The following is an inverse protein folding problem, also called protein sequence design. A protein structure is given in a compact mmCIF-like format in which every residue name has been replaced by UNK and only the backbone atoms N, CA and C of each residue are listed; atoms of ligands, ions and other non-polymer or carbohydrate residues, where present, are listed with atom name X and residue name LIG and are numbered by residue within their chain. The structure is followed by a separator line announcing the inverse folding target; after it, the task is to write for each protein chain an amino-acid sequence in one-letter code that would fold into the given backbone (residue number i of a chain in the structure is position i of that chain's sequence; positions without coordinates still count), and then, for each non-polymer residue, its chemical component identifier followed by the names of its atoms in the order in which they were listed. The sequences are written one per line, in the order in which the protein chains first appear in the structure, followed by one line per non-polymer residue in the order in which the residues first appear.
data_IF_550066623269
#
_entry.id   IF_550066623269
#
_cell.length_a   1.000
_cell.length_b   1.000
_cell.length_c   1.000
_cell.angle_alpha   90.00
_cell.angle_beta   90.00
_cell.angle_gamma   90.00
#
_symmetry.space_group_name_H-M   'P 1'
#
loop_
_entity.id
_entity.type
_entity.pdbx_description
1 polymer ?
#
# COMPACT_ATOMS: atom_id res chain seq x y z
N UNK A 1 -31.69 43.19 38.53
CA UNK A 1 -30.22 43.14 37.92
C UNK A 1 -29.79 42.39 39.38
N UNK A 2 -29.10 41.03 38.80
CA UNK A 2 -28.55 40.92 37.35
C UNK A 2 -28.55 39.25 37.37
N UNK A 3 -28.99 39.39 35.87
CA UNK A 3 -29.16 37.69 34.89
C UNK A 3 -27.80 36.88 35.43
N UNK A 4 -28.14 35.55 35.99
CA UNK A 4 -26.91 34.64 35.95
C UNK A 4 -26.74 34.53 34.56
N UNK A 5 -25.43 34.86 34.27
CA UNK A 5 -24.97 34.65 32.86
C UNK A 5 -24.49 33.23 33.14
N UNK A 6 -25.00 32.31 32.52
CA UNK A 6 -24.52 30.83 32.67
C UNK A 6 -23.33 30.83 31.22
N UNK A 7 -22.03 31.68 31.57
CA UNK A 7 -20.99 31.48 30.49
C UNK A 7 -20.42 29.93 30.67
N UNK A 8 -20.95 28.93 30.46
CA UNK A 8 -19.91 27.38 29.86
C UNK A 8 -19.06 27.80 29.31
N UNK A 9 -18.08 27.84 30.24
CA UNK A 9 -16.78 28.01 30.05
C UNK A 9 -15.98 26.79 28.95
N UNK A 10 -16.23 26.97 27.69
CA UNK A 10 -15.92 25.90 26.45
C UNK A 10 -14.28 26.20 26.82
N UNK A 11 -13.72 24.97 27.36
CA UNK A 11 -12.38 24.99 27.88
C UNK A 11 -11.18 25.35 26.39
N UNK A 12 -10.71 26.28 26.75
CA UNK A 12 -9.90 26.31 25.50
C UNK A 12 -9.40 25.26 24.89
N UNK A 13 -9.48 24.63 23.97
CA UNK A 13 -8.31 23.75 23.39
C UNK A 13 -6.64 24.87 23.91
N UNK A 14 -6.15 24.27 24.58
CA UNK A 14 -4.64 24.97 24.55
C UNK A 14 -4.28 24.10 23.53
N UNK A 15 -3.32 24.42 22.48
CA UNK A 15 -2.96 23.86 21.28
C UNK A 15 -1.08 23.98 21.59
N UNK A 16 -0.22 22.97 21.52
CA UNK A 16 0.95 23.73 21.81
C UNK A 16 1.75 23.55 20.21
N UNK A 17 2.35 24.09 19.55
CA UNK A 17 2.74 23.95 18.30
C UNK A 17 4.71 23.44 18.39
N UNK A 18 4.66 22.65 18.15
CA UNK A 18 5.59 21.53 18.14
C UNK A 18 6.23 21.47 16.34
N UNK A 19 7.46 21.52 16.25
CA UNK A 19 8.66 21.47 15.19
C UNK A 19 8.31 19.82 14.68
N UNK A 20 8.21 19.96 13.18
CA UNK A 20 8.22 18.18 12.58
C UNK A 20 9.11 17.69 13.13
N UNK A 21 10.15 18.12 12.75
CA UNK A 21 11.72 17.48 13.34
C UNK A 21 11.43 16.85 14.49
N UNK A 22 11.48 17.48 15.51
CA UNK A 22 11.13 17.05 16.73
C UNK A 22 10.18 16.40 17.15
N UNK A 23 9.14 15.69 16.02
CA UNK A 23 8.08 15.05 16.22
C UNK A 23 9.04 13.69 15.76
N UNK A 24 9.33 13.69 14.25
CA UNK A 24 9.69 12.90 13.94
C UNK A 24 11.08 12.09 14.52
N UNK A 25 11.91 13.31 15.26
CA UNK A 25 13.13 12.39 16.22
C UNK A 25 12.36 11.61 17.36
N UNK A 26 11.23 12.18 17.99
CA UNK A 26 10.23 11.30 18.75
C UNK A 26 9.95 9.97 18.41
N UNK A 27 9.05 10.02 17.08
CA UNK A 27 9.36 8.68 16.57
C UNK A 27 10.19 8.17 16.66
N UNK A 28 11.18 8.19 15.57
CA UNK A 28 12.55 7.27 15.64
C UNK A 28 13.23 7.27 17.02
N UNK A 29 12.97 7.95 17.93
CA UNK A 29 13.33 7.29 18.96
C UNK A 29 12.34 6.47 19.88
N UNK A 30 10.79 6.10 19.28
CA UNK A 30 10.31 5.35 19.89
C UNK A 30 10.48 4.20 19.09
N UNK A 31 10.73 3.65 17.66
CA UNK A 31 10.97 2.89 16.80
C UNK A 31 12.56 2.43 17.48
N UNK A 32 13.01 3.21 17.81
CA UNK A 32 14.25 3.10 18.39
C UNK A 32 14.37 1.69 20.18
N UNK A 33 13.39 2.64 20.69
CA UNK A 33 13.23 1.65 22.29
C UNK A 33 12.01 0.37 21.67
N UNK A 34 11.31 0.15 20.51
CA UNK A 34 10.48 -0.52 20.11
C UNK A 34 12.03 -1.94 19.91
N UNK A 35 12.80 -1.23 18.75
CA UNK A 35 13.79 -2.33 18.70
C UNK A 35 14.97 -2.90 19.65
N UNK A 36 15.29 -2.09 20.95
CA UNK A 36 16.08 -2.24 21.53
C UNK A 36 14.97 -3.17 22.46
N UNK A 37 13.98 -3.11 23.04
CA UNK A 37 12.62 -4.12 23.52
C UNK A 37 12.65 -5.60 22.89
N UNK A 38 12.28 -5.48 21.55
CA UNK A 38 12.81 -6.48 21.27
C UNK A 38 14.06 -7.73 21.02
N UNK A 39 14.97 -6.97 21.22
CA UNK A 39 16.57 -7.34 21.38
C UNK A 39 16.32 -7.97 22.70
N UNK A 40 15.51 -6.99 23.89
CA UNK A 40 15.81 -7.73 25.23
C UNK A 40 15.08 -9.75 25.54
N UNK A 41 13.93 -9.26 24.68
CA UNK A 41 13.26 -10.43 24.91
C UNK A 41 13.87 -11.38 23.75
N UNK A 42 14.64 -11.33 22.57
CA UNK A 42 15.12 -12.02 22.20
C UNK A 42 16.46 -12.79 23.25
N UNK A 43 16.89 -11.88 23.73
CA UNK A 43 18.17 -12.45 25.22
C UNK A 43 17.69 -13.03 25.96
N UNK A 44 16.41 -12.74 26.70
CA UNK A 44 15.77 -13.13 27.33
C UNK A 44 15.09 -14.62 27.36
N UNK A 45 14.73 -15.03 25.90
CA UNK A 45 14.25 -16.15 25.73
C UNK A 45 15.58 -16.85 25.52
N UNK A 46 16.35 -16.69 24.80
CA UNK A 46 17.46 -17.26 24.59
C UNK A 46 18.59 -17.72 25.54
N UNK A 47 18.66 -16.91 27.07
CA UNK A 47 19.41 -17.21 27.96
C UNK A 47 18.40 -18.16 29.28
N UNK A 48 16.94 -18.58 28.76
CA UNK A 48 15.15 -18.93 29.64
C UNK A 48 15.52 -17.82 31.20
N UNK A 49 15.63 -16.23 31.04
CA UNK A 49 15.42 -15.79 32.43
C UNK A 49 14.17 -15.67 32.26
N UNK A 50 13.07 -16.73 33.03
CA UNK A 50 11.72 -16.35 33.09
C UNK A 50 11.57 -15.01 34.10
N UNK A 51 12.26 -14.89 35.31
CA UNK A 51 12.46 -13.51 36.05
C UNK A 51 12.14 -12.18 35.03
N UNK A 52 12.99 -11.98 34.02
CA UNK A 52 12.91 -11.40 33.19
C UNK A 52 11.52 -10.81 32.19
N UNK A 53 11.15 -11.85 32.19
CA UNK A 53 9.86 -11.97 31.11
C UNK A 53 9.15 -11.04 31.26
N UNK A 54 8.38 -11.27 32.53
CA UNK A 54 7.87 -10.45 33.68
C UNK A 54 7.70 -9.03 32.72
N UNK A 55 9.03 -8.86 33.70
CA UNK A 55 9.52 -7.09 33.66
C UNK A 55 9.47 -6.67 31.98
N UNK A 56 10.14 -7.80 30.82
CA UNK A 56 10.16 -7.29 29.18
C UNK A 56 8.76 -7.10 29.38
N UNK A 57 7.33 -8.08 29.34
CA UNK A 57 6.21 -7.67 28.52
C UNK A 57 5.42 -6.35 29.06
N UNK A 58 5.94 -6.03 30.23
CA UNK A 58 5.37 -4.95 31.18
C UNK A 58 6.05 -3.36 30.18
N UNK A 59 7.63 -3.60 30.12
CA UNK A 59 8.29 -2.36 29.24
C UNK A 59 7.70 -2.78 27.82
N UNK A 60 7.17 -3.80 27.13
CA UNK A 60 6.01 -3.93 25.84
C UNK A 60 4.72 -3.15 25.86
N UNK A 61 3.85 -3.15 26.52
CA UNK A 61 3.02 -2.52 27.22
C UNK A 61 3.20 -0.90 27.00
N UNK A 62 3.69 -0.61 27.76
CA UNK A 62 4.41 1.07 28.09
C UNK A 62 5.07 1.19 26.84
N UNK A 63 5.69 0.33 25.69
CA UNK A 63 6.23 1.09 25.01
C UNK A 63 4.90 1.15 23.69
N UNK A 64 3.82 0.04 24.04
CA UNK A 64 3.29 -0.06 22.62
C UNK A 64 2.22 1.46 23.21
N UNK A 65 2.16 1.85 24.23
CA UNK A 65 0.95 2.82 24.98
C UNK A 65 1.74 3.97 24.24
N UNK A 66 3.09 4.20 24.66
CA UNK A 66 3.38 5.46 24.22
C UNK A 66 3.86 5.51 22.39
N UNK A 67 4.18 4.78 21.88
CA UNK A 67 4.16 4.76 20.45
C UNK A 67 2.65 4.84 19.58
N UNK A 68 1.00 4.67 20.11
CA UNK A 68 -0.17 5.12 20.24
C UNK A 68 -0.27 6.08 20.65
N UNK A 69 0.53 6.53 21.57
CA UNK A 69 0.14 8.60 21.87
C UNK A 69 0.97 8.90 20.77
N UNK A 70 2.18 8.71 20.57
CA UNK A 70 2.84 9.31 19.16
C UNK A 70 2.11 9.80 17.75
N UNK A 71 1.89 8.18 17.57
CA UNK A 71 1.15 8.50 16.29
C UNK A 71 0.15 9.26 16.92
N UNK A 72 -1.00 9.28 17.89
CA UNK A 72 -2.24 10.13 17.50
C UNK A 72 -1.93 11.61 17.96
N UNK A 73 -0.81 12.20 18.56
CA UNK A 73 -0.48 13.23 18.25
C UNK A 73 0.50 14.05 16.92
N UNK A 74 0.36 13.14 16.42
CA UNK A 74 0.96 13.17 14.86
C UNK A 74 -0.42 13.39 13.74
N UNK A 75 -1.32 12.64 13.88
CA UNK A 75 -2.61 12.47 13.23
C UNK A 75 -3.15 14.03 12.78
N UNK A 76 -3.81 14.00 11.83
CA UNK A 76 -4.57 15.82 11.53
C UNK A 76 -5.77 14.89 10.24
N UNK A 77 -6.76 15.54 10.20
CA UNK A 77 -8.34 15.19 9.97
C UNK A 77 -7.98 15.25 8.37
N UNK A 78 -8.54 14.58 7.48
CA UNK A 78 -8.09 14.49 5.99
C UNK A 78 -8.73 15.56 5.26
N UNK A 79 -10.08 16.43 6.20
CA UNK A 79 -10.20 17.83 5.77
C UNK A 79 -9.43 18.98 4.98
N UNK A 80 -8.12 18.59 5.55
CA UNK A 80 -7.00 19.39 4.58
C UNK A 80 -7.05 19.17 3.72
N UNK A 81 -7.05 18.14 3.03
CA UNK A 81 -7.49 17.34 1.58
C UNK A 81 -8.57 17.32 0.96
N UNK A 82 -9.39 17.06 1.50
CA UNK A 82 -10.49 17.18 1.07
C UNK A 82 -11.21 18.95 0.26
N UNK A 83 -10.62 19.69 1.39
CA UNK A 83 -11.21 21.42 1.14
C UNK A 83 -10.72 21.92 -0.26
N UNK A 84 -9.53 21.41 -1.24
CA UNK A 84 -10.03 21.56 -2.33
C UNK A 84 -10.87 20.84 -3.50
N UNK A 85 -10.96 19.77 -3.00
CA UNK A 85 -11.61 19.27 -4.24
C UNK A 85 -13.19 19.76 -4.77
N UNK A 86 -13.77 20.60 -4.39
CA UNK A 86 -15.17 21.29 -4.30
C UNK A 86 -14.64 22.14 -5.32
N UNK A 87 -13.50 23.02 -5.47
CA UNK A 87 -13.34 24.31 -6.27
C UNK A 87 -12.93 23.43 -7.57
N UNK A 88 -12.44 22.17 -7.52
CA UNK A 88 -11.82 21.22 -8.63
C UNK A 88 -13.11 20.66 -9.07
N UNK A 89 -13.55 19.62 -8.80
CA UNK A 89 -14.93 19.72 -9.67
C UNK A 89 -16.04 20.51 -10.23
N UNK A 90 -15.97 21.58 -9.89
CA UNK A 90 -16.67 23.15 -10.66
C UNK A 90 -15.94 22.96 -11.59
N UNK A 91 -14.68 23.06 -11.84
CA UNK A 91 -14.07 23.59 -12.68
C UNK A 91 -14.00 22.44 -14.01
N UNK A 92 -14.28 21.61 -13.49
CA UNK A 92 -14.28 20.22 -14.54
C UNK A 92 -15.35 19.70 -14.98
N UNK A 93 -16.61 20.38 -14.26
CA UNK A 93 -17.65 20.02 -14.45
C UNK A 93 -18.33 20.95 -15.54
N UNK A 94 -17.30 22.14 -15.78
CA UNK A 94 -17.40 23.53 -16.94
C UNK A 94 -16.74 22.90 -17.86
N UNK A 95 -15.20 22.58 -17.65
CA UNK A 95 -14.87 22.15 -18.87
C UNK A 95 -15.31 20.80 -19.63
N UNK A 96 -15.58 20.35 -18.75
CA UNK A 96 -16.83 18.64 -19.81
C UNK A 96 -18.10 18.88 -19.99
N UNK A 97 -18.54 20.18 -19.52
CA UNK A 97 -20.12 20.51 -19.50
C UNK A 97 -21.50 19.38 -19.07
N UNK A 98 -20.37 18.70 -18.16
CA UNK A 98 -21.37 17.80 -17.24
C UNK A 98 -21.66 18.61 -15.72
N UNK A 99 -22.70 18.20 -15.46
CA UNK A 99 -23.24 18.89 -13.97
C UNK A 99 -23.08 17.46 -12.84
N UNK A 100 -22.03 17.88 -12.07
CA UNK A 100 -21.33 16.63 -10.70
C UNK A 100 -21.62 17.85 -9.93
N UNK A 101 -22.46 16.75 -8.76
CA UNK A 101 -22.45 17.03 -7.67
C UNK A 101 -21.26 16.49 -6.74
N UNK A 102 -20.27 16.70 -5.91
CA UNK A 102 -19.72 16.55 -4.54
C UNK A 102 -20.19 16.41 -3.59
N UNK A 103 -20.39 15.22 -2.95
CA UNK A 103 -20.54 14.90 -1.57
C UNK A 103 -19.61 14.73 -0.84
N UNK A 104 -18.90 15.10 0.20
CA UNK A 104 -18.00 14.48 1.29
C UNK A 104 -18.45 13.97 2.43
N UNK A 105 -17.94 13.20 2.91
CA UNK A 105 -18.20 12.74 4.40
C UNK A 105 -17.28 12.05 5.21
N UNK A 106 -17.42 12.11 6.67
CA UNK A 106 -16.37 12.00 7.66
C UNK A 106 -14.89 12.74 6.93
N UNK A 107 -14.82 13.82 6.97
CA UNK A 107 -13.83 14.99 6.93
C UNK A 107 -12.77 14.96 8.27
N UNK A 108 -13.59 14.97 9.12
CA UNK A 108 -12.67 14.69 10.43
C UNK A 108 -12.09 12.94 10.96
N UNK A 109 -12.21 12.24 9.79
CA UNK A 109 -11.28 11.10 9.90
C UNK A 109 -9.90 11.67 9.51
N UNK A 110 -9.19 10.92 10.92
CA UNK A 110 -7.80 10.97 11.21
C UNK A 110 -6.79 9.98 10.33
N UNK A 111 -6.13 10.97 9.70
CA UNK A 111 -4.47 10.18 9.27
C UNK A 111 -3.10 10.76 9.62
N UNK A 112 -2.16 9.77 9.26
CA UNK A 112 -1.15 10.09 9.75
C UNK A 112 -0.42 11.18 8.24
N UNK A 113 0.17 12.47 8.83
CA UNK A 113 0.65 13.57 8.23
C UNK A 113 1.25 13.01 6.98
N UNK A 114 1.86 12.15 6.53
CA UNK A 114 2.49 11.42 5.80
C UNK A 114 1.85 10.78 4.59
N UNK A 115 0.96 10.68 4.90
CA UNK A 115 -0.12 10.01 4.39
C UNK A 115 -1.14 10.97 3.48
N UNK A 116 -1.06 11.75 4.32
CA UNK A 116 -2.44 13.10 4.11
C UNK A 116 -1.36 14.15 2.83
N UNK A 117 0.14 13.72 3.18
CA UNK A 117 0.40 14.57 2.02
C UNK A 117 1.04 13.96 0.67
N UNK A 118 0.84 12.20 1.01
CA UNK A 118 0.96 11.86 -0.03
C UNK A 118 -0.30 11.41 -1.26
N UNK A 119 -1.42 11.24 -0.27
CA UNK A 119 -2.93 10.50 -0.87
C UNK A 119 -3.37 11.24 -1.64
N UNK A 120 -3.21 12.74 -1.80
CA UNK A 120 -3.91 13.94 -2.39
C UNK A 120 -4.28 14.04 -3.75
N UNK A 121 -2.53 13.41 -3.99
CA UNK A 121 -2.78 13.15 -5.93
C UNK A 121 -3.62 12.06 -6.53
N UNK A 122 -3.28 10.53 -5.56
CA UNK A 122 -4.38 9.82 -6.10
C UNK A 122 -5.26 10.02 -5.95
N UNK A 123 -5.97 10.56 -5.02
CA UNK A 123 -7.25 10.85 -4.90
C UNK A 123 -7.74 12.05 -5.79
N UNK A 124 -7.25 12.98 -6.44
CA UNK A 124 -7.24 13.68 -7.29
C UNK A 124 -7.37 13.07 -8.48
N UNK A 125 -6.97 12.02 -8.86
CA UNK A 125 -7.16 11.26 -10.20
C UNK A 125 -8.01 10.54 -9.94
N UNK A 126 -8.21 9.55 -9.27
CA UNK A 126 -9.73 8.98 -9.02
C UNK A 126 -10.99 9.82 -9.01
N UNK A 127 -10.83 11.53 -8.74
CA UNK A 127 -12.04 12.13 -8.72
C UNK A 127 -12.19 12.38 -9.91
N UNK A 128 -11.35 12.65 -10.80
CA UNK A 128 -11.05 13.07 -12.21
C UNK A 128 -11.15 12.21 -13.00
N UNK A 129 -11.03 10.34 -13.40
CA UNK A 129 -11.78 9.88 -13.90
C UNK A 129 -13.28 9.20 -13.47
N UNK A 130 -13.28 9.44 -12.41
CA UNK A 130 -15.08 9.22 -11.79
C UNK A 130 -15.77 10.80 -12.75
N UNK A 131 -15.19 11.81 -12.95
CA UNK A 131 -15.90 13.02 -13.88
C UNK A 131 -15.53 12.98 -15.16
N UNK A 132 -14.28 12.39 -15.70
CA UNK A 132 -14.07 12.35 -17.34
C UNK A 132 -14.74 11.14 -17.39
N UNK A 133 -14.74 9.87 -17.08
CA UNK A 133 -15.14 8.45 -17.73
C UNK A 133 -16.63 7.72 -17.29
N UNK A 134 -16.49 7.79 -15.85
CA UNK A 134 -17.67 7.49 -15.29
C UNK A 134 -18.85 8.57 -15.11
N UNK A 135 -18.89 9.57 -14.85
CA UNK A 135 -20.54 10.39 -15.57
C UNK A 135 -20.80 10.53 -16.60
N UNK A 136 -21.71 9.84 -17.08
CA UNK A 136 -22.11 10.86 -18.46
C UNK A 136 -22.90 11.69 -18.67
N UNK A 137 -22.73 12.49 -19.70
CA UNK A 137 -23.68 13.96 -20.19
C UNK A 137 -24.61 13.73 -19.74
N UNK A 138 -25.68 14.75 -19.19
CA UNK A 138 -26.92 14.85 -18.83
C UNK A 138 -27.86 14.23 -20.04
N UNK A 139 -28.10 14.36 -21.09
CA UNK A 139 -28.95 13.58 -21.87
C UNK A 139 -28.94 11.78 -21.94
N UNK A 140 -27.14 11.45 -21.38
CA UNK A 140 -27.51 10.15 -21.62
C UNK A 140 -27.92 9.76 -20.17
N UNK A 141 -27.90 9.92 -19.02
CA UNK A 141 -28.26 10.45 -17.99
C UNK A 141 -29.85 9.81 -18.02
N UNK A 142 -30.23 10.96 -18.31
CA UNK A 142 -31.84 11.00 -18.19
C UNK A 142 -32.27 9.69 -18.99
N UNK A 143 -31.51 9.53 -20.30
CA UNK A 143 -32.28 8.34 -21.29
C UNK A 143 -32.14 7.25 -20.36
N UNK A 144 -30.77 6.73 -19.38
CA UNK A 144 -31.07 6.00 -18.41
C UNK A 144 -31.73 5.86 -17.21
N UNK A 145 -32.63 7.28 -17.09
CA UNK A 145 -33.41 6.99 -15.91
C UNK A 145 -33.15 7.41 -14.58
N UNK A 146 -31.41 8.08 -14.79
CA UNK A 146 -30.61 8.79 -13.80
C UNK A 146 -31.08 10.26 -13.66
N UNK A 147 -30.63 10.93 -12.34
CA UNK A 147 -30.64 12.50 -12.33
C UNK A 147 -29.90 12.83 -13.29
N UNK A 148 -30.26 13.76 -13.64
CA UNK A 148 -29.29 14.98 -14.71
C UNK A 148 -27.87 15.19 -14.13
N UNK A 149 -28.05 16.02 -12.58
CA UNK A 149 -26.36 15.64 -12.00
C UNK A 149 -26.32 14.44 -11.85
N UNK A 150 -24.93 14.15 -12.33
CA UNK A 150 -24.21 13.12 -11.70
C UNK A 150 -23.58 13.12 -10.20
N UNK A 151 -23.36 12.29 -8.96
CA UNK A 151 -23.20 12.30 -7.98
C UNK A 151 -21.59 11.67 -7.26
N UNK A 152 -20.61 12.37 -7.48
CA UNK A 152 -19.45 11.92 -6.67
C UNK A 152 -19.45 12.08 -5.43
N UNK A 153 -19.46 10.58 -4.38
CA UNK A 153 -19.17 10.44 -3.27
C UNK A 153 -17.57 10.38 -2.28
N UNK A 154 -16.99 11.18 -1.73
CA UNK A 154 -15.58 11.36 -1.17
C UNK A 154 -16.15 10.59 0.09
N UNK A 155 -15.44 9.68 0.80
CA UNK A 155 -16.10 9.07 2.15
C UNK A 155 -15.13 8.47 3.01
N UNK A 156 -14.66 9.45 4.32
CA UNK A 156 -13.87 8.44 5.03
C UNK A 156 -14.30 7.74 5.93
N UNK A 157 -14.16 6.91 6.61
CA UNK A 157 -14.03 6.67 7.97
C UNK A 157 -12.96 5.61 8.41
N UNK A 158 -13.05 5.62 10.13
CA UNK A 158 -12.10 4.36 10.44
C UNK A 158 -12.32 2.68 10.37
N UNK A 159 -12.08 1.68 9.92
CA UNK A 159 -12.24 0.32 10.32
C UNK A 159 -11.07 -0.27 11.02
N UNK A 160 -11.43 -0.37 12.26
CA UNK A 160 -10.13 -0.96 13.10
C UNK A 160 -8.70 -0.23 13.20
N UNK A 161 -8.01 -1.29 12.88
CA UNK A 161 -6.45 0.03 12.83
C UNK A 161 -6.45 0.48 11.59
N UNK A 162 -7.25 0.13 10.55
CA UNK A 162 -6.77 0.80 9.90
C UNK A 162 -7.85 1.93 8.71
N UNK A 163 -7.50 2.83 7.94
CA UNK A 163 -8.55 4.00 7.82
C UNK A 163 -8.96 3.86 6.30
N UNK A 164 -10.45 3.58 5.85
CA UNK A 164 -10.79 3.36 4.92
C UNK A 164 -11.04 4.89 4.22
N UNK A 165 -10.66 5.03 3.08
CA UNK A 165 -11.23 6.45 1.52
C UNK A 165 -11.76 5.42 0.64
N UNK A 166 -13.29 5.78 0.30
CA UNK A 166 -13.76 5.54 -0.32
C UNK A 166 -14.28 6.68 -1.47
N UNK A 167 -13.83 6.58 -2.80
CA UNK A 167 -14.37 7.26 -4.27
C UNK A 167 -15.48 6.50 -4.87
N UNK A 168 -16.66 6.72 -4.97
CA UNK A 168 -18.05 6.78 -5.49
C UNK A 168 -18.60 7.19 -6.36
N UNK A 169 -19.21 6.60 -7.36
CA UNK A 169 -19.59 7.79 -8.49
C UNK A 169 -20.99 6.53 -8.81
N UNK A 170 -22.32 7.50 -9.15
CA UNK A 170 -23.13 7.07 -9.61
C UNK A 170 -23.32 6.88 -11.49
N UNK A 171 -21.88 6.97 -12.36
CA UNK A 171 -21.90 6.76 -13.25
C UNK A 171 -22.28 5.59 -13.96
N UNK A 172 -21.48 5.26 -15.38
CA UNK A 172 -21.61 4.41 -16.20
C UNK A 172 -21.32 2.85 -15.95
N UNK A 173 -20.30 3.06 -14.67
CA UNK A 173 -19.64 1.32 -14.37
C UNK A 173 -18.48 1.53 -15.41
N UNK A 174 -18.32 0.04 -15.25
CA UNK A 174 -16.82 -0.27 -15.64
C UNK A 174 -17.74 -1.09 -16.99
N UNK A 175 -17.64 -1.58 -17.84
CA UNK A 175 -17.88 -2.25 -19.36
C UNK A 175 -16.88 -3.34 -19.27
N UNK A 176 -17.13 -4.29 -18.77
CA UNK A 176 -16.09 -5.70 -18.66
C UNK A 176 -15.96 -5.86 -19.76
N UNK A 177 -17.07 -6.01 -21.38
CA UNK A 177 -16.70 -6.51 -22.26
C UNK A 177 -15.71 -5.74 -23.22
N UNK A 178 -15.71 -4.59 -23.32
CA UNK A 178 -14.60 -3.55 -23.77
C UNK A 178 -13.71 -3.53 -23.05
N UNK A 179 -13.55 -3.52 -21.70
CA UNK A 179 -12.00 -4.24 -21.13
C UNK A 179 -11.61 -5.37 -21.77
N UNK A 180 -12.08 -6.33 -21.36
CA UNK A 180 -11.81 -7.73 -22.14
C UNK A 180 -11.10 -7.96 -23.70
N UNK A 181 -12.25 -6.97 -24.37
CA UNK A 181 -11.73 -6.85 -25.49
C UNK A 181 -10.38 -5.68 -26.30
N UNK A 182 -9.60 -4.78 -24.87
CA UNK A 182 -9.01 -4.19 -24.96
C UNK A 182 -7.55 -4.94 -24.50
N UNK A 183 -7.73 -5.77 -23.47
CA UNK A 183 -6.57 -6.85 -22.78
C UNK A 183 -6.40 -7.83 -23.88
N UNK A 184 -7.79 -8.43 -24.43
CA UNK A 184 -7.05 -9.68 -26.11
C UNK A 184 -5.91 -8.78 -26.73
N UNK A 185 -6.33 -7.58 -27.18
CA UNK A 185 -5.64 -6.52 -28.43
C UNK A 185 -4.72 -5.87 -28.09
N UNK A 186 -3.99 -6.39 -26.54
CA UNK A 186 -3.30 -5.51 -25.87
C UNK A 186 -2.22 -6.99 -25.87
N UNK A 187 -2.86 -8.40 -26.05
CA UNK A 187 -1.73 -9.42 -25.95
C UNK A 187 -1.73 -10.09 -24.27
N UNK A 188 -3.09 -9.74 -23.85
CA UNK A 188 -3.54 -10.31 -22.73
C UNK A 188 -4.54 -11.37 -22.77
N UNK A 189 -4.24 -12.65 -22.15
CA UNK A 189 -5.07 -13.60 -22.51
C UNK A 189 -6.35 -13.26 -21.38
N UNK A 190 -7.86 -13.47 -21.73
CA UNK A 190 -8.86 -13.04 -20.88
C UNK A 190 -9.25 -14.95 -20.32
N UNK A 191 -9.19 -15.41 -20.78
CA UNK A 191 -9.88 -16.79 -20.68
C UNK A 191 -9.76 -17.38 -19.68
N UNK A 192 -10.66 -17.59 -18.79
CA UNK A 192 -11.18 -18.09 -17.66
C UNK A 192 -10.95 -17.34 -16.66
N UNK A 193 -10.56 -15.65 -16.74
CA UNK A 193 -10.97 -14.92 -15.25
C UNK A 193 -12.13 -14.25 -15.43
N UNK A 194 -12.10 -14.42 -14.18
CA UNK A 194 -13.79 -13.80 -13.61
C UNK A 194 -13.57 -12.19 -14.10
N UNK A 195 -15.07 -12.04 -13.86
CA UNK A 195 -15.23 -10.47 -14.11
C UNK A 195 -14.65 -9.36 -13.17
N UNK A 196 -14.28 -9.99 -11.80
CA UNK A 196 -13.57 -8.68 -10.93
C UNK A 196 -11.86 -8.52 -11.20
N UNK A 197 -11.75 -10.14 -11.98
CA UNK A 197 -10.20 -10.55 -12.45
C UNK A 197 -10.26 -9.14 -13.75
N UNK A 198 -11.22 -9.22 -14.50
CA UNK A 198 -10.96 -8.69 -16.09
C UNK A 198 -11.17 -6.67 -15.23
N UNK A 199 -11.52 -6.78 -14.26
CA UNK A 199 -12.30 -4.86 -13.76
C UNK A 199 -10.90 -4.86 -13.12
N UNK A 200 -9.59 -5.88 -12.47
CA UNK A 200 -8.70 -5.49 -12.12
C UNK A 200 -7.57 -5.04 -13.37
N UNK A 201 -7.43 -5.35 -14.70
CA UNK A 201 -6.49 -5.35 -15.48
C UNK A 201 -6.84 -3.51 -15.72
N UNK A 202 -7.58 -2.89 -15.18
CA UNK A 202 -7.22 -1.15 -15.37
C UNK A 202 -6.29 -1.18 -14.51
N UNK A 203 -5.54 -1.82 -13.46
CA UNK A 203 -4.33 -1.58 -13.05
C UNK A 203 -3.19 -2.27 -13.19
N UNK A 204 -3.17 -2.53 -14.68
CA UNK A 204 -2.24 -3.22 -14.93
C UNK A 204 -1.10 -1.87 -15.55
N UNK A 205 0.43 -1.67 -15.97
CA UNK A 205 0.97 -1.14 -16.22
C UNK A 205 0.43 -0.74 -17.30
N UNK A 206 0.55 0.63 -18.05
CA UNK A 206 0.35 0.80 -19.59
C UNK A 206 -1.35 0.66 -19.95
N UNK A 207 -2.08 0.06 -19.34
CA UNK A 207 -3.51 -0.34 -19.73
C UNK A 207 -3.93 0.65 -19.26
N UNK A 208 -4.68 1.42 -20.10
CA UNK A 208 -5.29 2.81 -20.38
C UNK A 208 -6.89 1.88 -21.31
N UNK A 209 -8.16 2.67 -20.64
CA UNK A 209 -8.92 2.67 -21.86
C UNK A 209 -9.45 3.61 -22.87
N UNK A 210 -8.41 4.43 -22.91
CA UNK A 210 -8.63 5.50 -23.74
C UNK A 210 -8.34 5.66 -24.54
N UNK A 211 -8.64 5.67 -26.52
CA UNK A 211 -8.21 5.50 -27.73
C UNK A 211 -7.44 6.54 -28.12
N UNK A 212 -7.96 8.05 -27.45
CA UNK A 212 -7.30 9.46 -27.99
C UNK A 212 -6.25 9.72 -26.60
N UNK A 213 -5.14 9.98 -27.14
CA UNK A 213 -4.03 10.60 -26.05
C UNK A 213 -4.69 11.63 -26.24
N UNK A 214 -5.01 12.67 -25.08
CA UNK A 214 -5.52 14.12 -24.83
C UNK A 214 -4.15 14.83 -24.51
N UNK A 215 -3.65 15.76 -24.44
CA UNK A 215 -2.44 16.91 -24.81
C UNK A 215 -2.58 16.85 -22.87
N UNK A 216 -3.23 16.38 -21.90
CA UNK A 216 -3.22 17.08 -21.03
C UNK A 216 -2.67 15.57 -19.89
N UNK A 217 -2.76 14.38 -20.50
CA UNK A 217 -2.48 13.29 -19.52
C UNK A 217 -0.76 13.08 -20.38
N UNK A 218 -0.16 14.19 -20.29
CA UNK A 218 1.13 14.34 -21.14
C UNK A 218 2.40 13.62 -20.14
N UNK A 219 2.07 13.10 -19.24
CA UNK A 219 2.86 12.31 -17.67
C UNK A 219 2.25 11.04 -17.16
N UNK A 220 1.85 10.60 -18.45
CA UNK A 220 1.50 8.59 -18.05
C UNK A 220 1.16 8.02 -16.96
N UNK A 221 0.30 9.22 -16.43
CA UNK A 221 -1.03 8.94 -15.04
C UNK A 221 -2.01 7.94 -15.25
N UNK A 222 -1.44 6.59 -15.18
CA UNK A 222 -2.54 5.67 -15.08
C UNK A 222 -2.97 4.90 -13.96
N UNK A 223 -3.95 4.20 -13.62
CA UNK A 223 -4.31 3.64 -12.25
C UNK A 223 -3.12 2.95 -12.18
N UNK A 224 -2.25 2.53 -12.69
CA UNK A 224 -1.08 1.51 -12.12
C UNK A 224 -0.14 2.83 -11.21
N UNK A 225 0.06 3.84 -11.29
CA UNK A 225 0.83 4.94 -10.55
C UNK A 225 -0.25 4.69 -9.37
N UNK A 226 -1.60 5.20 -9.51
CA UNK A 226 -1.82 5.34 -8.13
C UNK A 226 -2.33 3.90 -7.54
N UNK A 227 -2.30 2.89 -8.11
CA UNK A 227 -1.88 1.62 -7.18
C UNK A 227 -0.56 2.01 -6.80
N UNK A 228 -0.02 2.34 -7.26
CA UNK A 228 1.70 2.16 -6.82
C UNK A 228 1.72 3.05 -5.32
N UNK A 229 1.62 4.61 -6.02
CA UNK A 229 1.54 5.15 -4.60
C UNK A 229 1.04 4.89 -3.60
N UNK A 230 -0.40 3.86 -3.70
CA UNK A 230 -1.19 4.18 -2.08
C UNK A 230 -0.16 2.87 -1.41
N UNK A 231 0.08 1.67 -2.71
CA UNK A 231 0.89 0.41 -1.98
C UNK A 231 2.34 1.22 -1.68
N UNK A 232 3.05 1.99 -1.73
CA UNK A 232 4.25 2.69 -1.32
C UNK A 232 3.71 3.30 0.39
N UNK A 233 3.03 3.54 0.19
CA UNK A 233 2.34 4.30 1.96
C UNK A 233 1.71 2.80 2.61
N UNK A 234 1.51 1.81 2.55
CA UNK A 234 1.76 0.04 2.83
C UNK A 234 -0.24 0.51 2.62
N UNK A 235 -0.92 0.83 1.82
CA UNK A 235 -2.30 0.90 1.94
C UNK A 235 -1.89 0.07 0.67
N UNK A 236 -3.61 -0.31 0.44
CA UNK A 236 -4.33 -1.49 -0.24
C UNK A 236 -5.40 -0.64 -1.24
N UNK A 237 -5.35 -1.25 -2.36
CA UNK A 237 -6.64 -0.84 -3.05
C UNK A 237 -7.71 -1.67 -3.75
N UNK A 238 -8.69 -1.40 -3.73
CA UNK A 238 -9.97 -2.67 -4.36
C UNK A 238 -10.87 -1.57 -5.41
N UNK A 239 -11.54 -1.79 -6.36
CA UNK A 239 -12.41 -1.48 -7.10
C UNK A 239 -13.54 -2.62 -7.31
N UNK A 240 -14.68 -1.57 -7.10
CA UNK A 240 -16.13 -2.29 -7.41
C UNK A 240 -16.92 -1.46 -8.52
N UNK A 241 -17.60 -2.35 -9.67
CA UNK A 241 -17.91 -1.26 -10.44
C UNK A 241 -19.35 -2.28 -10.97
N UNK A 242 -19.92 -1.91 -11.00
CA UNK A 242 -21.23 -2.43 -11.59
C UNK A 242 -21.86 -1.44 -12.78
N UNK A 243 -22.27 -1.92 -14.00
CA UNK A 243 -22.60 -1.29 -15.21
C UNK A 243 -24.12 -0.29 -14.73
N UNK A 244 -24.10 0.67 -15.76
CA UNK A 244 -25.16 1.63 -15.30
C UNK A 244 -25.70 1.79 -13.63
N UNK A 245 -24.63 1.15 -12.74
CA UNK A 245 -24.87 1.83 -11.43
C UNK A 245 -23.43 2.92 -10.73
N UNK A 246 -22.95 2.74 -11.52
CA UNK A 246 -21.24 3.33 -11.48
C UNK A 246 -19.96 2.63 -10.53
N UNK A 247 -19.03 3.10 -10.19
CA UNK A 247 -17.70 2.44 -9.65
C UNK A 247 -17.54 2.80 -8.55
N UNK A 248 -16.95 2.33 -7.50
CA UNK A 248 -16.79 2.30 -5.71
C UNK A 248 -15.18 1.91 -6.06
N UNK A 249 -14.50 3.01 -5.41
CA UNK A 249 -13.23 2.66 -5.29
C UNK A 249 -12.70 2.60 -3.44
N UNK A 250 -12.18 1.85 -3.38
CA UNK A 250 -12.01 1.62 -1.78
C UNK A 250 -10.28 1.69 -1.66
N UNK A 251 -9.89 2.37 -1.07
CA UNK A 251 -8.84 2.70 0.07
C UNK A 251 -8.73 2.06 0.96
N UNK A 252 -7.35 0.94 1.45
CA UNK A 252 -7.38 1.01 2.90
C UNK A 252 -5.96 1.37 3.41
N UNK A 253 -5.80 2.42 4.19
CA UNK A 253 -4.50 2.78 4.79
C UNK A 253 -4.39 2.29 6.37
N UNK A 254 -3.07 2.15 6.55
CA UNK A 254 -2.65 1.52 7.95
C UNK A 254 -2.61 2.97 8.90
N UNK A 255 -3.35 2.96 9.87
CA UNK A 255 -3.00 3.95 11.04
C UNK A 255 -1.57 4.17 11.70
N UNK A 256 -0.83 3.04 11.50
CA UNK A 256 0.20 2.68 12.28
C UNK A 256 1.53 3.23 11.40
N UNK A 257 2.38 3.85 11.73
CA UNK A 257 4.16 3.26 10.63
C UNK A 257 4.03 1.58 10.24
N UNK A 258 4.57 1.73 9.14
CA UNK A 258 4.58 0.99 8.28
C UNK A 258 5.19 -0.47 9.15
N UNK A 259 4.52 -1.35 9.92
CA UNK A 259 4.87 -2.21 10.44
C UNK A 259 4.43 -3.48 9.65
N UNK A 260 5.51 -4.28 9.21
CA UNK A 260 4.70 -5.76 8.07
C UNK A 260 5.22 -6.66 8.54
N UNK A 261 4.68 -7.28 8.55
CA UNK A 261 5.47 -9.12 8.70
C UNK A 261 6.38 -9.55 8.08
N UNK A 262 7.58 -9.91 8.20
CA UNK A 262 8.17 -10.29 7.33
C UNK A 262 8.79 -11.45 7.27
N UNK A 263 9.52 -12.77 6.33
CA UNK A 263 10.57 -13.38 6.40
C UNK A 263 12.04 -12.65 6.06
N UNK A 264 12.72 -13.21 7.20
CA UNK A 264 14.29 -13.06 7.18
C UNK A 264 14.83 -13.84 6.63
N UNK A 265 15.49 -13.42 5.66
CA UNK A 265 16.51 -14.89 4.21
C UNK A 265 18.14 -14.04 4.50
N UNK A 266 18.71 -15.13 4.20
CA UNK A 266 19.90 -15.10 4.27
C UNK A 266 20.27 -15.20 2.80
N UNK A 267 21.33 -14.66 2.30
CA UNK A 267 22.37 -15.08 1.05
C UNK A 267 23.60 -14.44 1.06
N UNK A 268 24.57 -14.95 1.38
CA UNK A 268 25.49 -14.86 1.54
C UNK A 268 26.28 -14.75 3.26
N UNK A 269 26.44 -13.60 3.51
CA UNK A 269 26.34 -13.12 4.49
C UNK A 269 25.50 -11.66 4.76
N UNK A 270 25.14 -11.69 4.26
CA UNK A 270 23.99 -10.23 4.20
C UNK A 270 22.55 -11.21 4.51
N UNK A 271 21.79 -9.84 5.16
CA UNK A 271 20.38 -10.83 5.53
C UNK A 271 19.77 -9.65 4.60
N UNK A 272 18.33 -10.29 4.29
CA UNK A 272 17.40 -9.19 3.65
C UNK A 272 15.69 -10.21 4.31
N UNK A 273 14.93 -8.80 4.17
CA UNK A 273 13.80 -8.82 4.84
C UNK A 273 12.77 -8.94 3.16
N UNK A 274 11.49 -10.18 3.40
CA UNK A 274 10.55 -10.28 2.55
C UNK A 274 9.30 -10.36 2.93
N UNK A 275 8.59 -9.56 2.87
CA UNK A 275 7.29 -9.34 2.97
C UNK A 275 6.10 -10.71 2.65
N UNK A 276 6.04 -11.25 4.22
CA UNK A 276 5.03 -12.06 4.32
C UNK A 276 3.17 -12.14 3.08
N UNK A 277 3.21 -10.75 2.89
CA UNK A 277 2.18 -10.39 2.10
C UNK A 277 2.86 -11.09 0.44
N UNK A 278 3.89 -11.26 0.50
CA UNK A 278 4.21 -11.32 -1.20
C UNK A 278 4.51 -12.95 -1.11
N UNK A 279 4.72 -13.73 -0.03
CA UNK A 279 4.87 -15.45 0.17
C UNK A 279 3.96 -16.30 0.30
N UNK A 280 3.93 -16.87 -0.88
CA UNK A 280 2.86 -18.19 -0.74
C UNK A 280 3.61 -19.34 -0.13
N UNK A 281 4.52 -19.46 -0.08
CA UNK A 281 5.08 -20.64 0.86
C UNK A 281 6.99 -20.65 0.81
N UNK A 282 7.87 -21.34 1.61
CA UNK A 282 8.96 -21.86 1.94
C UNK A 282 9.11 -23.51 1.17
N UNK A 283 10.18 -23.45 0.84
CA UNK A 283 10.84 -24.92 0.76
C UNK A 283 11.89 -25.47 0.21
N UNK A 284 12.50 -26.40 1.13
CA UNK A 284 14.30 -26.29 1.05
C UNK A 284 14.05 -27.17 0.13
N UNK A 285 15.03 -27.35 -0.97
CA UNK A 285 15.48 -28.06 -2.13
C UNK A 285 16.88 -28.38 -1.74
N UNK A 286 17.70 -29.55 -2.90
CA UNK A 286 19.00 -29.18 -3.27
C UNK A 286 19.29 -28.92 -4.53
N UNK A 287 20.12 -28.07 -4.25
CA UNK A 287 20.79 -27.24 -5.92
C UNK A 287 20.69 -28.50 -6.96
N UNK A 288 21.00 -29.56 -7.07
CA UNK A 288 20.84 -30.81 -7.94
C UNK A 288 19.32 -30.87 -8.46
N UNK A 289 18.08 -30.15 -7.85
CA UNK A 289 16.79 -30.22 -8.10
C UNK A 289 16.79 -29.51 -9.15
N UNK A 290 17.34 -28.56 -9.22
CA UNK A 290 17.34 -26.72 -10.21
C UNK A 290 17.43 -27.78 -11.76
N UNK A 291 16.54 -27.17 -12.53
CA UNK A 291 16.35 -27.79 -13.89
C UNK A 291 16.57 -26.58 -14.57
N UNK A 292 17.02 -26.65 -16.29
CA UNK A 292 17.43 -25.57 -17.17
C UNK A 292 16.27 -25.68 -17.78
N UNK A 293 15.63 -24.91 -18.26
CA UNK A 293 14.21 -24.91 -19.30
C UNK A 293 14.62 -23.63 -20.13
N UNK A 294 14.37 -23.51 -21.30
CA UNK A 294 14.97 -22.70 -22.15
C UNK A 294 15.70 -21.30 -22.04
N UNK A 295 16.83 -21.68 -21.16
CA UNK A 295 18.37 -20.84 -20.83
C UNK A 295 17.60 -20.50 -19.34
N UNK A 296 16.49 -20.72 -18.64
CA UNK A 296 16.32 -20.50 -17.66
C UNK A 296 16.45 -21.45 -16.37
N UNK A 297 16.51 -21.09 -15.15
CA UNK A 297 16.64 -21.90 -14.45
C UNK A 297 14.94 -22.32 -13.76
N UNK A 298 14.18 -23.48 -13.44
CA UNK A 298 13.17 -23.94 -12.89
C UNK A 298 13.32 -24.85 -11.87
N UNK A 299 12.00 -24.64 -11.05
CA UNK A 299 12.21 -26.05 -10.19
C UNK A 299 10.55 -26.41 -10.37
N UNK A 300 10.77 -28.07 -10.09
CA UNK A 300 9.08 -28.36 -10.28
C UNK A 300 8.37 -29.32 -8.72
N UNK A 301 7.72 -28.09 -8.80
CA UNK A 301 6.91 -28.08 -7.48
C UNK A 301 5.44 -28.67 -7.47
N UNK A 302 4.87 -29.53 -6.83
CA UNK A 302 3.51 -30.13 -7.12
C UNK A 302 2.75 -30.26 -8.43
N UNK A 303 4.04 -31.02 -9.29
CA UNK A 303 3.63 -30.49 -11.03
C UNK A 303 3.14 -29.21 -11.43
N UNK A 304 3.57 -28.02 -11.25
CA UNK A 304 3.73 -27.19 -11.68
C UNK A 304 5.33 -26.55 -11.75
N UNK A 305 5.81 -25.71 -12.90
CA UNK A 305 6.94 -25.34 -12.94
C UNK A 305 6.83 -24.04 -12.62
N UNK A 306 8.07 -23.50 -11.50
CA UNK A 306 8.21 -22.57 -11.01
C UNK A 306 9.48 -21.47 -11.61
N UNK A 307 9.57 -20.73 -11.49
CA UNK A 307 11.22 -20.04 -12.48
C UNK A 307 11.53 -19.76 -11.22
N UNK A 308 12.72 -19.92 -10.98
CA UNK A 308 13.56 -19.64 -10.17
C UNK A 308 14.56 -18.66 -10.61
N UNK A 309 14.41 -17.32 -9.06
CA UNK A 309 15.56 -16.48 -9.41
C UNK A 309 16.53 -16.69 -8.14
N UNK A 310 17.94 -16.65 -8.30
CA UNK A 310 18.82 -16.56 -7.68
C UNK A 310 19.35 -15.23 -6.93
N UNK A 311 18.87 -14.99 -5.75
CA UNK A 311 18.94 -13.74 -5.17
C UNK A 311 20.81 -12.97 -5.18
N UNK A 312 21.24 -14.08 -5.04
CA UNK A 312 23.01 -13.74 -5.23
C UNK A 312 22.93 -12.88 -6.01
N UNK A 313 22.27 -13.50 -6.97
CA UNK A 313 22.87 -12.95 -8.67
C UNK A 313 22.00 -11.72 -8.93
N UNK A 314 20.89 -11.29 -8.65
CA UNK A 314 20.11 -10.26 -9.01
C UNK A 314 20.34 -9.24 -7.89
N UNK A 315 20.97 -9.22 -6.65
CA UNK A 315 21.51 -8.50 -5.66
C UNK A 315 22.94 -8.43 -6.11
N UNK A 316 23.54 -8.86 -6.76
CA UNK A 316 25.01 -9.08 -6.95
C UNK A 316 25.84 -9.19 -5.94
N UNK A 317 25.73 -9.99 -5.38
CA UNK A 317 26.23 -10.80 -3.92
C UNK A 317 26.73 -12.31 -3.77
N UNK A 318 28.08 -12.45 -3.45
CA UNK A 318 28.48 -13.92 -3.11
C UNK A 318 28.06 -14.81 -2.39
N UNK A 319 26.62 -15.75 -2.90
CA UNK A 319 26.06 -16.56 -2.51
C UNK A 319 27.06 -17.45 -1.31
N UNK A 320 26.55 -18.26 -0.63
CA UNK A 320 27.12 -19.19 0.20
C UNK A 320 27.63 -20.58 -0.81
N UNK A 321 28.46 -21.05 -0.78
CA UNK A 321 28.55 -22.37 -1.33
C UNK A 321 27.84 -23.57 -0.63
N UNK A 322 27.15 -24.07 -1.04
CA UNK A 322 26.33 -25.06 -0.47
C UNK A 322 25.01 -25.90 -1.07
N UNK A 323 24.54 -27.18 -1.29
CA UNK A 323 23.95 -27.77 -2.35
C UNK A 323 22.61 -27.42 -1.61
N UNK A 324 21.98 -27.74 -0.17
CA UNK A 324 21.15 -27.78 0.18
C UNK A 324 20.78 -26.19 0.50
N UNK A 325 19.73 -25.47 0.07
CA UNK A 325 18.98 -23.75 -0.15
C UNK A 325 17.17 -24.12 0.34
N UNK A 326 17.32 -22.92 0.56
CA UNK A 326 15.91 -22.91 0.18
C UNK A 326 15.12 -21.99 -0.56
N UNK A 327 14.17 -22.38 -0.87
CA UNK A 327 13.91 -21.43 -2.12
C UNK A 327 11.78 -20.98 -1.18
N UNK A 328 12.21 -19.53 -2.09
CA UNK A 328 10.94 -18.64 -0.91
C UNK A 328 9.81 -18.52 -2.56
N UNK A 329 8.94 -19.45 -2.66
CA UNK A 329 7.87 -19.39 -3.69
C UNK A 329 7.00 -17.84 -3.11
N UNK A 330 7.21 -16.88 -3.89
CA UNK A 330 6.65 -15.26 -4.15
C UNK A 330 5.98 -15.18 -5.39
N UNK A 331 4.74 -14.08 -5.16
CA UNK A 331 3.58 -13.96 -5.76
C UNK A 331 3.41 -12.31 -6.11
N UNK A 332 3.51 -11.73 -7.25
CA UNK A 332 3.25 -10.14 -7.83
C UNK A 332 2.22 -10.54 -8.13
N UNK A 333 1.14 -9.67 -8.29
CA UNK A 333 -0.41 -10.16 -9.37
C UNK A 333 -0.32 -11.54 -9.71
N UNK A 334 -0.21 -11.66 -10.70
CA UNK A 334 -0.29 -13.00 -11.03
C UNK A 334 0.89 -14.10 -11.50
N UNK A 335 2.18 -13.73 -11.46
CA UNK A 335 3.51 -13.52 -11.46
C UNK A 335 3.88 -14.39 -10.41
N UNK A 336 4.44 -15.93 -10.25
CA UNK A 336 4.72 -16.76 -9.30
C UNK A 336 6.18 -16.31 -9.72
N UNK A 337 7.76 -16.30 -8.98
CA UNK A 337 8.92 -17.07 -8.89
C UNK A 337 9.33 -17.62 -7.18
N UNK A 338 10.34 -18.77 -7.63
CA UNK A 338 10.94 -19.27 -5.98
C UNK A 338 12.31 -18.08 -6.56
N UNK A 339 12.05 -17.35 -4.95
CA UNK A 339 13.42 -16.45 -4.84
C UNK A 339 14.64 -17.91 -3.98
N UNK A 340 15.92 -18.52 -4.67
CA UNK A 340 16.53 -18.80 -3.82
C UNK A 340 17.43 -18.10 -2.96
N UNK A 341 17.29 -18.69 -1.93
CA UNK A 341 18.23 -18.37 -0.38
C UNK A 341 18.59 -19.59 -0.06
N UNK A 342 19.92 -18.80 0.68
CA UNK A 342 20.95 -19.54 1.67
C UNK A 342 20.12 -20.17 2.82
N UNK A 343 19.71 -19.52 3.52
CA UNK A 343 19.24 -19.58 4.86
C UNK A 343 18.05 -18.57 5.05
N UNK A 344 16.84 -18.95 6.34
CA UNK A 344 15.76 -18.69 6.77
C UNK A 344 16.25 -18.57 8.31
N UNK A 345 16.12 -17.37 8.67
CA UNK A 345 16.31 -16.27 9.91
C UNK A 345 14.86 -16.61 10.69
N UNK A 346 13.64 -16.37 9.90
CA UNK A 346 12.82 -16.46 11.29
C UNK A 346 11.35 -15.50 10.43
N UNK A 347 10.46 -15.28 10.78
CA UNK A 347 9.78 -14.31 10.94
C UNK A 347 9.75 -13.67 11.90
N UNK A 348 9.78 -12.31 11.53
CA UNK A 348 9.62 -10.63 12.90
C UNK A 348 9.09 -9.73 12.15
N UNK A 349 8.31 -9.01 13.09
CA UNK A 349 7.32 -7.63 12.61
C UNK A 349 8.43 -6.47 12.59
N UNK A 350 8.65 -5.83 11.38
CA UNK A 350 9.94 -4.76 11.17
C UNK A 350 9.22 -3.53 10.94
N UNK A 351 9.84 -2.45 11.34
CA UNK A 351 9.39 -1.21 10.96
C UNK A 351 9.78 -0.97 9.46
N UNK A 352 9.43 -0.39 8.55
CA UNK A 352 10.01 0.23 6.74
C UNK A 352 10.23 1.58 7.45
N UNK A 353 11.28 2.00 7.13
CA UNK A 353 11.85 3.44 6.95
C UNK A 353 12.58 3.30 5.32
N UNK A 354 12.05 4.80 4.97
CA UNK A 354 12.44 4.43 3.70
C UNK A 354 13.43 5.19 3.25
N UNK A 355 13.68 4.73 2.14
CA UNK A 355 15.69 4.48 2.04
C UNK A 355 16.38 5.73 1.62
N UNK A 356 15.70 7.04 1.51
CA UNK A 356 15.93 7.97 1.11
C UNK A 356 16.61 8.41 -0.56
N UNK A 357 16.91 9.61 -0.28
CA UNK A 357 17.01 9.86 -2.40
C UNK A 357 18.23 9.35 -3.23
N UNK A 358 19.08 8.88 -2.23
CA UNK A 358 20.49 8.62 -2.25
C UNK A 358 20.41 6.86 -3.13
N UNK A 359 19.32 6.14 -2.57
CA UNK A 359 18.85 5.01 -3.30
C UNK A 359 17.60 4.64 -3.94
N UNK A 360 16.99 6.02 -4.20
CA UNK A 360 16.02 5.58 -4.78
C UNK A 360 16.22 4.85 -6.57
N UNK A 361 16.92 4.98 -6.64
CA UNK A 361 17.33 3.97 -7.90
C UNK A 361 17.70 2.97 -8.27
N UNK A 362 17.27 2.29 -6.57
CA UNK A 362 17.58 0.40 -6.99
C UNK A 362 15.99 0.15 -6.44
N UNK A 363 15.76 -0.26 -8.01
CA UNK A 363 14.13 -0.92 -7.57
C UNK A 363 14.45 -2.15 -7.02
N UNK A 364 14.92 -2.91 -6.33
CA UNK A 364 14.62 -4.58 -5.55
C UNK A 364 14.54 -3.78 -4.57
N UNK A 365 14.74 -2.86 -4.14
CA UNK A 365 14.28 -2.47 -2.59
C UNK A 365 13.04 -1.80 -2.30
N UNK A 366 12.27 -1.91 -1.21
CA UNK A 366 10.95 -0.92 -0.78
C UNK A 366 11.56 0.16 -0.35
N UNK A 367 12.46 -1.03 1.20
CA UNK A 367 12.54 0.01 2.16
C UNK A 367 13.80 -0.68 3.42
N UNK A 368 14.34 -0.10 4.14
CA UNK A 368 14.93 -0.40 5.02
C UNK A 368 14.59 -0.54 6.48
N UNK A 369 15.04 -1.72 7.25
CA UNK A 369 15.06 -1.81 8.91
C UNK A 369 16.17 -1.75 9.38
N UNK A 370 15.89 -1.93 10.89
CA UNK A 370 16.87 -2.02 12.06
C UNK A 370 16.38 -3.35 12.63
N UNK A 371 17.00 -4.34 12.43
CA UNK A 371 16.81 -5.62 13.72
C UNK A 371 16.88 -5.42 14.79
N UNK A 372 16.70 -6.01 15.84
CA UNK A 372 17.04 -6.39 17.21
C UNK A 372 18.49 -6.34 17.69
N UNK A 373 19.48 -6.82 16.64
CA UNK A 373 20.78 -6.88 16.63
C UNK A 373 21.62 -5.78 15.84
N UNK A 374 20.46 -4.82 15.75
CA UNK A 374 20.90 -2.84 15.14
C UNK A 374 21.70 -3.14 13.89
N UNK A 375 21.84 -4.28 13.16
CA UNK A 375 21.48 -3.97 11.70
C UNK A 375 21.01 -3.62 11.20
N UNK A 376 21.11 -3.02 10.15
CA UNK A 376 20.65 -2.30 8.63
C UNK A 376 20.02 -3.32 7.47
N UNK A 377 18.67 -3.83 7.73
CA UNK A 377 18.66 -4.88 6.90
C UNK A 377 17.73 -4.57 5.59
N UNK A 378 17.84 -4.66 4.60
CA UNK A 378 16.92 -4.13 3.25
C UNK A 378 15.74 -5.17 3.07
N UNK A 379 15.02 -4.30 2.59
CA UNK A 379 13.30 -4.80 2.44
C UNK A 379 13.48 -5.32 0.93
N UNK A 380 13.47 -6.09 0.38
CA UNK A 380 13.15 -6.61 -0.96
C UNK A 380 11.70 -5.91 -1.72
N UNK A 381 11.87 -5.79 -2.73
CA UNK A 381 10.48 -5.36 -3.26
C UNK A 381 10.47 -6.95 -4.32
N UNK A 382 9.61 -7.72 -4.25
CA UNK A 382 9.13 -8.91 -4.91
C UNK A 382 9.02 -8.28 -6.23
N UNK A 383 7.79 -7.30 -6.46
CA UNK A 383 7.10 -7.25 -7.57
C UNK A 383 8.63 -6.46 -8.10
N UNK A 384 9.45 -6.10 -8.29
CA UNK A 384 10.53 -5.74 -9.03
C UNK A 384 11.53 -6.90 -9.55
N UNK A 385 11.69 -7.64 -8.54
CA UNK A 385 12.30 -8.61 -8.89
C UNK A 385 12.09 -9.79 -9.74
N UNK A 386 10.41 -9.67 -9.72
CA UNK A 386 9.54 -11.36 -10.28
C UNK A 386 8.96 -10.87 -11.69
#
# INVERSE_FOLDING_TARGET
QPKKDDRTSKKAHQFVRVDLEKMDKFMNLVGELVIHRTRLEQLSSNYKLTDLHETLEQVGRITSDLQDLVMKIRMLPVEKVFNRFPRMIRDLSNELGKEIELVIKGEDTELDRTVIDEIGEPLLHLIRNSADHGIEPAEERIKAGKKAAGTIKLIAYQEGNKAIIKVEDDGRGLNVEKIKQKAEKSGIDTSGMSEQDIKNLIFMQGFSTSEKVTDISGRGVGMDVVKTKISAIGGTIELLSEEGKGTSVIIRLPLTLSIIQALLVKVGDETFAISLGFIDRVISINTDEIKLTNNKEVIIYRDNVIPLIRLSDKLNIKGEDGKDKFVVIAKSGEKTAGLLVDSLSGQQEIVIKNIGKTLSGLKEYVGATILGNGLVTLILDVAAIV
#
